data_IF_139999269752
#
_entry.id   IF_139999269752
#
_cell.length_a   1.000
_cell.length_b   1.000
_cell.length_c   1.000
_cell.angle_alpha   90.00
_cell.angle_beta   90.00
_cell.angle_gamma   90.00
#
_symmetry.space_group_name_H-M   'P 1'
#
loop_
_entity.id
_entity.type
_entity.pdbx_description
1 polymer ?
#
# COMPACT_ATOMS: atom_id res chain seq x y z
N UNK A 1 -2.03 0.22 22.29
CA UNK A 1 -0.18 1.16 22.07
C UNK A 1 0.21 1.51 23.55
N UNK A 2 -0.97 2.65 24.06
CA UNK A 2 -0.44 3.45 25.36
C UNK A 2 -0.01 2.16 26.65
N UNK A 3 -0.82 1.63 26.62
CA UNK A 3 -0.60 0.56 27.68
C UNK A 3 1.00 0.32 27.48
N UNK A 4 1.59 -0.49 26.60
CA UNK A 4 2.89 -1.17 26.66
C UNK A 4 3.82 -0.02 26.87
N UNK A 5 3.36 1.45 26.23
CA UNK A 5 4.63 2.54 26.31
C UNK A 5 4.75 2.89 27.26
N UNK A 6 3.47 2.84 28.86
CA UNK A 6 3.34 3.43 29.72
C UNK A 6 3.79 1.99 30.82
N UNK A 7 4.13 0.55 30.32
CA UNK A 7 4.40 -0.09 31.13
C UNK A 7 6.36 -0.02 30.93
N UNK A 8 6.29 0.28 29.27
CA UNK A 8 8.18 0.07 29.18
C UNK A 8 8.77 1.64 29.49
N UNK A 9 8.07 2.97 30.03
CA UNK A 9 8.30 3.79 30.54
C UNK A 9 8.43 3.70 31.80
N UNK A 10 7.39 3.11 32.41
CA UNK A 10 7.47 2.68 34.23
C UNK A 10 8.83 1.72 34.17
N UNK A 11 8.83 0.81 33.57
CA UNK A 11 9.92 -0.60 33.43
C UNK A 11 11.77 0.52 33.64
N UNK A 12 11.40 1.26 32.38
CA UNK A 12 12.55 1.96 32.06
C UNK A 12 12.75 3.29 33.27
N UNK A 13 12.08 3.95 33.33
CA UNK A 13 12.24 4.67 35.08
C UNK A 13 12.51 3.91 36.27
N UNK A 14 11.84 2.83 36.70
CA UNK A 14 12.28 1.74 37.76
C UNK A 14 13.69 1.48 37.78
N UNK A 15 14.11 1.19 36.82
CA UNK A 15 15.05 0.39 36.23
C UNK A 15 16.63 1.26 36.42
N UNK A 16 16.14 2.44 36.20
CA UNK A 16 17.12 4.19 35.91
C UNK A 16 16.96 4.22 37.99
N UNK A 17 15.94 3.91 38.46
CA UNK A 17 16.51 4.48 39.65
C UNK A 17 17.15 2.85 40.79
N UNK A 18 16.84 1.77 39.73
CA UNK A 18 17.55 0.35 40.67
C UNK A 18 19.40 0.81 40.35
N UNK A 19 19.37 0.97 38.62
CA UNK A 19 20.84 1.54 38.52
C UNK A 19 21.39 2.47 39.37
N UNK A 20 20.81 3.96 39.86
CA UNK A 20 21.48 4.30 40.38
C UNK A 20 21.94 4.05 41.64
N UNK A 21 20.77 3.48 42.64
CA UNK A 21 20.74 2.83 43.81
C UNK A 21 21.90 1.69 43.72
N UNK A 22 22.59 0.78 42.83
CA UNK A 22 22.88 -0.16 42.97
C UNK A 22 24.65 0.63 42.53
N UNK A 23 24.78 1.60 42.45
CA UNK A 23 26.16 2.25 41.50
C UNK A 23 26.56 2.78 43.08
N UNK A 24 25.06 3.21 43.72
CA UNK A 24 25.62 4.17 44.86
C UNK A 24 26.17 2.71 46.22
N UNK A 25 25.53 1.55 46.13
CA UNK A 25 25.45 0.69 47.36
C UNK A 25 27.02 -0.17 46.89
N UNK A 26 27.81 -0.21 45.49
CA UNK A 26 28.66 -0.90 44.69
C UNK A 26 30.12 0.45 45.48
N UNK A 27 30.09 1.62 45.25
CA UNK A 27 30.55 2.68 46.09
C UNK A 27 30.59 2.89 47.39
N UNK A 28 29.83 2.05 48.08
CA UNK A 28 30.07 1.83 49.81
C UNK A 28 29.47 0.56 50.73
N UNK A 29 31.19 0.16 51.28
CA UNK A 29 31.14 -1.52 51.56
C UNK A 29 29.86 -1.74 52.65
N UNK A 30 29.50 -0.26 52.88
CA UNK A 30 28.27 -0.94 54.59
C UNK A 30 26.82 -0.93 53.68
N UNK A 31 26.80 -1.02 52.65
CA UNK A 31 25.42 -1.33 51.91
C UNK A 31 25.30 -2.72 50.83
N UNK A 32 26.61 -3.34 51.27
CA UNK A 32 26.38 -4.49 50.83
C UNK A 32 25.21 -5.66 50.78
N UNK A 33 25.06 -5.48 51.99
CA UNK A 33 23.61 -6.34 52.34
C UNK A 33 22.50 -5.99 51.40
N UNK A 34 22.40 -4.59 50.87
CA UNK A 34 21.46 -4.48 50.25
C UNK A 34 21.61 -4.66 48.46
N UNK A 35 22.14 -5.48 48.30
CA UNK A 35 22.75 -5.66 46.58
C UNK A 35 22.08 -6.76 45.85
N UNK A 36 21.75 -7.96 46.98
CA UNK A 36 20.48 -8.84 46.23
C UNK A 36 19.46 -8.50 45.87
N UNK A 37 18.96 -7.66 47.07
CA UNK A 37 17.61 -6.84 46.73
C UNK A 37 17.29 -5.46 45.17
N UNK A 38 18.62 -4.90 45.24
CA UNK A 38 17.94 -3.74 44.24
C UNK A 38 18.56 -4.74 42.85
N UNK A 39 19.92 -5.67 42.90
CA UNK A 39 19.66 -6.54 41.50
C UNK A 39 18.60 -7.15 41.24
N UNK A 40 17.77 -7.35 41.93
CA UNK A 40 16.12 -8.46 41.77
C UNK A 40 15.34 -7.83 41.27
N UNK A 41 15.19 -6.09 41.46
CA UNK A 41 14.67 -4.61 41.15
C UNK A 41 14.79 -4.48 40.02
N UNK A 42 16.10 -4.28 39.54
CA UNK A 42 16.80 -3.79 38.00
C UNK A 42 16.52 -4.89 37.19
N UNK A 43 16.23 -6.34 37.58
CA UNK A 43 16.20 -7.34 36.72
C UNK A 43 14.61 -7.44 36.22
N UNK A 44 13.68 -7.45 37.48
CA UNK A 44 12.41 -7.28 37.13
C UNK A 44 11.94 -5.86 36.79
N UNK A 45 12.88 -4.58 36.20
CA UNK A 45 12.43 -3.89 35.28
C UNK A 45 13.22 -3.70 33.81
N UNK A 46 14.13 -4.03 33.95
CA UNK A 46 14.54 -4.48 32.47
C UNK A 46 13.70 -5.34 31.94
N UNK A 47 13.47 -6.82 32.74
CA UNK A 47 12.46 -7.80 32.11
C UNK A 47 11.21 -7.21 31.85
N UNK A 48 10.47 -6.84 32.60
CA UNK A 48 9.06 -5.60 31.95
C UNK A 48 9.44 -5.07 30.85
N UNK A 49 10.56 -3.47 30.73
CA UNK A 49 10.53 -2.73 29.97
C UNK A 49 10.84 -3.77 28.44
N UNK A 50 11.94 -4.79 28.36
CA UNK A 50 12.09 -5.55 27.63
C UNK A 50 10.93 -6.04 26.88
N UNK A 51 10.00 -7.15 27.86
CA UNK A 51 9.04 -7.35 27.32
C UNK A 51 7.93 -6.37 26.43
N UNK A 52 7.98 -5.80 27.30
CA UNK A 52 6.82 -4.31 26.76
C UNK A 52 7.21 -3.81 25.50
N UNK A 53 8.41 -3.70 25.40
CA UNK A 53 9.23 -2.89 24.08
C UNK A 53 8.85 -4.19 22.83
N UNK A 54 9.13 -5.47 23.40
CA UNK A 54 8.83 -6.53 22.05
C UNK A 54 7.10 -6.86 22.08
N UNK A 55 6.43 -6.86 22.40
CA UNK A 55 5.49 -6.34 22.20
C UNK A 55 4.62 -5.23 21.24
N UNK A 56 5.62 -3.95 21.68
CA UNK A 56 4.90 -2.93 21.23
C UNK A 56 5.48 -2.96 19.85
N UNK A 57 6.67 -3.52 19.79
CA UNK A 57 7.40 -3.61 18.33
C UNK A 57 6.84 -4.65 17.62
N UNK A 58 6.33 -5.79 17.73
CA UNK A 58 5.72 -6.49 17.25
C UNK A 58 4.23 -5.93 16.79
N UNK A 59 3.30 -5.55 17.29
CA UNK A 59 2.35 -4.78 16.99
C UNK A 59 2.03 -4.18 16.16
N UNK A 60 3.42 -3.19 15.91
CA UNK A 60 3.30 -2.02 15.29
C UNK A 60 3.82 -2.55 13.96
N UNK A 61 4.92 -3.21 14.02
CA UNK A 61 5.15 -3.85 12.58
C UNK A 61 3.42 -4.53 12.13
N UNK A 62 2.68 -5.06 12.75
CA UNK A 62 1.55 -5.37 11.93
C UNK A 62 0.94 -4.39 11.59
N UNK A 63 0.18 -3.59 12.66
CA UNK A 63 -0.17 -2.45 12.17
C UNK A 63 -0.13 -1.60 10.91
N UNK A 64 1.59 -1.42 10.58
CA UNK A 64 2.09 -1.42 9.93
C UNK A 64 1.43 -1.48 8.09
N UNK A 65 1.87 -3.07 8.32
CA UNK A 65 1.67 -4.13 7.02
C UNK A 65 0.10 -3.93 6.93
N UNK A 66 -0.69 -3.37 7.93
CA UNK A 66 -2.00 -3.22 7.11
C UNK A 66 -2.55 -1.77 6.32
N UNK A 67 -1.87 -0.72 7.42
CA UNK A 67 -2.03 0.45 6.75
C UNK A 67 -0.74 0.55 5.54
N UNK A 68 0.25 -0.19 5.30
CA UNK A 68 0.44 -0.32 3.59
C UNK A 68 -0.54 -0.98 3.12
N UNK A 69 -0.99 -1.65 3.00
CA UNK A 69 -1.96 -2.52 2.20
C UNK A 69 -3.58 -1.69 1.95
N UNK A 70 -3.89 -0.92 2.80
CA UNK A 70 -5.02 -0.15 2.81
C UNK A 70 -4.79 0.97 2.13
N UNK A 71 -3.55 1.78 2.38
CA UNK A 71 -2.77 2.86 1.69
C UNK A 71 -2.43 2.45 0.18
N UNK A 72 -2.09 1.37 -0.04
CA UNK A 72 -1.82 1.14 -1.81
C UNK A 72 -3.40 0.77 -2.20
N UNK A 73 -3.72 0.28 -1.29
CA UNK A 73 -5.54 0.32 -2.27
C UNK A 73 -6.13 1.30 -2.29
N UNK A 74 -5.90 2.46 -1.58
CA UNK A 74 -6.58 3.38 -1.58
C UNK A 74 -6.18 4.28 -2.78
N UNK A 75 -4.71 4.39 -2.56
CA UNK A 75 -3.85 5.24 -3.50
C UNK A 75 -4.78 4.69 -5.26
N UNK A 76 -4.39 3.16 -5.49
CA UNK A 76 -5.18 2.37 -6.63
C UNK A 76 -6.69 2.93 -6.95
N UNK A 77 -7.62 3.07 -5.85
CA UNK A 77 -9.09 3.72 -5.98
C UNK A 77 -9.37 5.24 -6.19
N UNK A 78 -7.96 6.02 -6.04
CA UNK A 78 -7.97 7.62 -6.24
C UNK A 78 -6.95 7.82 -7.34
N UNK A 79 -6.64 6.54 -8.20
CA UNK A 79 -6.20 7.24 -9.96
C UNK A 79 -7.40 7.32 -10.95
N UNK A 80 -7.09 8.23 -11.30
CA UNK A 80 -8.11 9.01 -12.35
C UNK A 80 -7.79 8.46 -13.53
N UNK A 81 -8.84 8.27 -14.04
CA UNK A 81 -9.86 8.25 -15.95
C UNK A 81 -10.37 8.84 -16.15
N UNK A 82 -10.21 8.59 -17.45
CA UNK A 82 -10.65 9.57 -18.38
C UNK A 82 -12.17 9.21 -19.07
N UNK A 83 -12.96 9.34 -19.09
CA UNK A 83 -14.18 8.14 -19.37
C UNK A 83 -14.68 9.01 -21.17
N UNK A 84 -14.63 10.50 -20.60
CA UNK A 84 -14.84 10.88 -22.05
C UNK A 84 -14.07 12.33 -21.69
N UNK A 85 -13.80 13.04 -22.94
CA UNK A 85 -13.10 14.43 -23.33
C UNK A 85 -12.75 15.54 -22.07
N UNK A 86 -14.73 15.43 -21.79
CA UNK A 86 -14.45 16.58 -20.68
C UNK A 86 -14.98 15.42 -19.04
N UNK A 87 -15.09 14.13 -19.19
CA UNK A 87 -15.58 13.97 -17.77
C UNK A 87 -13.57 12.95 -16.99
N UNK A 88 -13.67 13.23 -15.79
CA UNK A 88 -12.38 12.11 -14.88
C UNK A 88 -13.14 12.01 -13.87
N UNK A 89 -12.96 10.56 -14.04
CA UNK A 89 -13.64 9.81 -13.05
C UNK A 89 -12.31 9.33 -12.43
N UNK A 90 -12.71 8.97 -10.58
CA UNK A 90 -11.54 7.72 -10.04
C UNK A 90 -11.94 6.35 -10.00
N UNK A 91 -10.84 5.70 -10.20
CA UNK A 91 -11.21 3.70 -10.20
C UNK A 91 -12.24 3.69 -9.12
N UNK A 92 -12.57 4.15 -8.37
CA UNK A 92 -13.44 4.20 -7.36
C UNK A 92 -14.92 3.63 -7.59
N UNK A 93 -14.93 5.20 -8.49
CA UNK A 93 -16.58 5.44 -9.07
C UNK A 93 -16.86 3.95 -10.14
N UNK A 94 -16.07 3.17 -10.49
CA UNK A 94 -16.52 1.78 -11.11
C UNK A 94 -16.96 0.88 -10.43
N UNK A 95 -16.78 0.57 -9.49
CA UNK A 95 -17.15 -0.16 -8.43
C UNK A 95 -18.03 -0.53 -8.20
N UNK A 96 -18.67 -1.87 -8.72
CA UNK A 96 -20.24 -2.37 -9.16
C UNK A 96 -20.52 -1.70 -10.44
N UNK A 97 -20.05 -1.20 -11.14
CA UNK A 97 -20.81 -0.32 -12.47
C UNK A 97 -19.86 -1.36 -13.27
N UNK A 98 -18.88 -1.18 -13.19
CA UNK A 98 -18.17 -2.14 -13.85
C UNK A 98 -16.59 -3.09 -13.83
N UNK A 99 -16.47 -3.94 -14.38
CA UNK A 99 -14.78 -4.53 -14.10
C UNK A 99 -13.97 -3.91 -14.42
N UNK A 100 -13.13 -3.20 -13.93
CA UNK A 100 -11.84 -2.76 -14.35
C UNK A 100 -10.77 -3.94 -14.85
N UNK A 101 -10.05 -3.66 -15.94
CA UNK A 101 -8.98 -4.50 -15.91
C UNK A 101 -7.97 -3.31 -16.73
N UNK A 102 -6.80 -3.72 -15.82
CA UNK A 102 -5.66 -2.43 -16.31
C UNK A 102 -4.69 -3.35 -17.09
N UNK A 103 -4.29 -3.02 -18.30
CA UNK A 103 -3.06 -3.44 -19.02
C UNK A 103 -2.16 -2.65 -18.85
N UNK A 104 -0.76 -3.20 -18.15
CA UNK A 104 0.36 -2.92 -17.76
C UNK A 104 1.83 -3.15 -18.45
N UNK A 105 2.25 -2.25 -19.49
CA UNK A 105 3.30 -2.55 -20.16
C UNK A 105 3.63 -2.03 -21.02
N UNK A 106 4.49 -2.28 -22.43
CA UNK A 106 5.16 -1.97 -23.25
C UNK A 106 4.28 -1.33 -23.80
N UNK A 107 4.18 0.32 -24.55
CA UNK A 107 3.18 0.06 -25.40
C UNK A 107 3.23 -1.10 -26.91
N UNK A 108 3.81 -1.47 -27.26
CA UNK A 108 3.54 -2.28 -28.50
C UNK A 108 3.22 -3.46 -27.74
N UNK A 109 3.53 -4.35 -26.54
CA UNK A 109 3.13 -5.33 -25.95
C UNK A 109 1.42 -5.33 -26.18
N UNK A 110 1.25 -3.61 -25.59
CA UNK A 110 0.08 -3.49 -25.53
C UNK A 110 -1.06 -3.50 -26.31
N UNK A 111 -0.65 -2.84 -27.27
CA UNK A 111 -0.52 -2.99 -28.81
C UNK A 111 -1.30 -4.10 -29.77
N UNK A 112 -0.08 -5.49 -29.24
CA UNK A 112 -0.61 -6.82 -29.68
C UNK A 112 -1.60 -7.28 -28.99
N UNK A 113 -1.83 -7.34 -27.64
CA UNK A 113 -2.64 -7.50 -26.51
C UNK A 113 -3.92 -7.33 -27.33
N UNK A 114 -4.48 -5.98 -27.73
CA UNK A 114 -5.13 -5.36 -28.26
C UNK A 114 -5.79 -5.84 -29.22
N UNK A 115 -5.06 -6.56 -30.55
CA UNK A 115 -5.15 -6.71 -31.84
C UNK A 115 -5.54 -8.61 -31.70
N UNK A 116 -5.20 -9.40 -30.50
CA UNK A 116 -5.35 -10.79 -30.33
C UNK A 116 -6.12 -10.54 -29.15
N UNK A 117 -7.15 -9.76 -28.53
CA UNK A 117 -8.39 -9.26 -27.84
C UNK A 117 -9.71 -8.78 -28.73
N UNK A 118 -9.47 -8.77 -29.96
CA UNK A 118 -10.14 -8.00 -30.96
C UNK A 118 -11.73 -9.34 -30.88
N UNK A 119 -11.92 -10.71 -31.40
CA UNK A 119 -12.30 -11.37 -31.31
C UNK A 119 -13.91 -11.50 -30.10
N UNK A 120 -13.09 -11.47 -29.20
CA UNK A 120 -13.62 -11.26 -27.40
C UNK A 120 -14.10 -9.65 -27.35
N UNK A 121 -13.68 -8.35 -28.25
CA UNK A 121 -14.54 -7.40 -27.62
C UNK A 121 -16.02 -7.36 -27.65
N UNK A 122 -16.47 -8.33 -28.15
CA UNK A 122 -18.01 -8.02 -27.86
C UNK A 122 -18.59 -8.56 -26.43
N UNK A 123 -18.28 -10.06 -26.39
CA UNK A 123 -18.23 -10.97 -24.84
C UNK A 123 -17.78 -9.85 -24.01
N UNK A 124 -16.60 -8.74 -23.96
CA UNK A 124 -15.96 -8.45 -22.79
C UNK A 124 -17.05 -7.15 -22.28
N UNK A 125 -17.59 -6.45 -23.60
CA UNK A 125 -18.56 -5.32 -23.43
C UNK A 125 -19.97 -5.73 -22.71
N UNK A 126 -20.89 -6.86 -23.37
CA UNK A 126 -21.48 -7.31 -22.55
C UNK A 126 -21.31 -7.88 -21.42
N UNK A 127 -20.09 -8.26 -20.53
CA UNK A 127 -20.12 -8.65 -19.11
C UNK A 127 -19.61 -7.39 -18.38
N UNK A 128 -19.66 -6.09 -19.19
CA UNK A 128 -18.98 -4.53 -18.50
C UNK A 128 -18.03 -4.77 -18.11
N UNK A 129 -16.55 -5.11 -19.25
CA UNK A 129 -15.68 -5.25 -18.57
C UNK A 129 -15.09 -4.19 -19.12
N UNK A 130 -14.55 -2.98 -18.62
CA UNK A 130 -13.69 -2.25 -19.27
C UNK A 130 -12.22 -2.30 -18.89
N UNK A 131 -11.05 -1.71 -20.12
CA UNK A 131 -9.93 -1.71 -20.29
C UNK A 131 -8.98 -0.52 -20.20
N UNK A 132 -7.85 -0.51 -19.29
CA UNK A 132 -7.05 0.87 -19.41
C UNK A 132 -5.91 0.32 -19.31
N UNK A 133 -5.15 0.81 -20.64
CA UNK A 133 -4.40 0.77 -21.49
C UNK A 133 -3.30 1.82 -20.47
N UNK A 134 -2.17 0.95 -19.81
CA UNK A 134 -1.26 1.65 -18.77
C UNK A 134 0.41 1.36 -19.72
N UNK A 135 0.90 2.34 -20.58
CA UNK A 135 2.01 1.95 -21.25
C UNK A 135 3.50 2.66 -19.78
N UNK A 136 3.89 1.99 -19.90
CA UNK A 136 4.93 1.55 -18.65
C UNK A 136 6.11 2.77 -19.36
N UNK A 137 6.23 3.01 -20.90
CA UNK A 137 7.43 3.40 -21.59
C UNK A 137 6.95 5.47 -21.70
N UNK A 138 6.03 5.57 -21.24
CA UNK A 138 5.78 7.19 -20.97
C UNK A 138 5.33 7.57 -22.85
N UNK A 139 4.81 6.63 -23.74
CA UNK A 139 4.31 6.70 -24.87
C UNK A 139 2.82 5.87 -24.53
N UNK A 140 2.46 7.12 -25.08
CA UNK A 140 0.88 6.25 -24.95
C UNK A 140 0.81 5.67 -26.44
N UNK A 141 -0.26 4.79 -26.12
CA UNK A 141 0.03 3.65 -27.06
C UNK A 141 -0.58 4.04 -28.24
N UNK A 142 -0.21 4.63 -29.40
CA UNK A 142 -1.32 5.08 -30.42
C UNK A 142 -1.83 4.03 -31.39
N UNK A 143 -2.77 3.22 -30.63
CA UNK A 143 -3.98 2.06 -31.86
C UNK A 143 -3.97 2.38 -33.18
N UNK A 144 -3.22 2.16 -34.06
CA UNK A 144 -3.27 2.64 -35.02
C UNK A 144 -3.71 0.89 -35.33
N UNK A 145 -4.61 0.16 -35.76
CA UNK A 145 -5.72 -0.58 -36.54
C UNK A 145 -5.12 -0.50 -38.21
N UNK A 146 -4.61 -1.15 -38.41
CA UNK A 146 -4.68 -1.44 -40.01
C UNK A 146 -6.10 -1.83 -40.95
N UNK A 147 -6.97 -1.04 -40.74
CA UNK A 147 -8.31 -1.40 -41.35
C UNK A 147 -9.58 -0.35 -42.25
N UNK A 148 -10.03 -1.40 -43.28
CA UNK A 148 -11.17 -0.14 -44.00
C UNK A 148 -11.82 0.21 -43.80
N UNK A 149 -12.27 1.55 -44.13
CA UNK A 149 -13.08 2.50 -44.09
C UNK A 149 -14.74 2.33 -43.34
N UNK A 150 -14.92 1.32 -43.88
CA UNK A 150 -16.49 1.18 -43.53
C UNK A 150 -16.40 0.08 -41.86
N UNK A 151 -15.25 -0.60 -41.31
CA UNK A 151 -15.17 -1.11 -39.93
C UNK A 151 -14.83 0.44 -39.23
N UNK A 152 -14.55 1.24 -39.73
CA UNK A 152 -13.81 2.48 -38.64
C UNK A 152 -15.11 3.21 -37.87
N UNK A 153 -16.05 3.40 -38.48
CA UNK A 153 -17.24 3.82 -37.33
C UNK A 153 -17.67 3.02 -36.30
N UNK A 154 -17.58 1.71 -36.74
CA UNK A 154 -18.27 0.88 -35.97
C UNK A 154 -17.20 0.46 -34.65
N UNK A 155 -16.34 0.16 -35.10
CA UNK A 155 -14.94 -0.30 -34.82
C UNK A 155 -14.70 0.96 -33.19
N UNK A 156 -14.74 2.31 -33.77
CA UNK A 156 -14.55 3.70 -33.62
C UNK A 156 -15.47 4.23 -32.03
N UNK A 157 -16.46 3.94 -32.19
CA UNK A 157 -18.03 3.62 -31.45
C UNK A 157 -17.53 2.57 -30.47
N UNK A 158 -17.29 1.30 -30.85
CA UNK A 158 -17.12 0.44 -29.93
C UNK A 158 -15.64 0.38 -29.09
N UNK A 159 -14.91 1.00 -29.68
CA UNK A 159 -13.39 1.58 -29.01
C UNK A 159 -13.81 2.26 -28.08
N UNK A 160 -14.67 3.48 -27.92
CA UNK A 160 -14.43 4.64 -26.88
C UNK A 160 -15.44 4.05 -26.27
N UNK A 161 -16.24 2.59 -25.94
CA UNK A 161 -17.45 2.35 -25.14
C UNK A 161 -16.24 0.94 -24.01
N UNK A 162 -15.37 0.56 -24.37
CA UNK A 162 -14.66 -0.63 -24.08
C UNK A 162 -12.99 0.22 -23.30
N UNK A 163 -12.56 0.98 -23.77
CA UNK A 163 -11.30 1.68 -23.62
C UNK A 163 -10.93 3.10 -22.23
N UNK A 164 -10.82 3.26 -21.51
CA UNK A 164 -10.17 4.04 -20.67
C UNK A 164 -9.07 4.38 -20.35
N UNK A 165 -8.70 5.69 -21.05
CA UNK A 165 -7.68 6.57 -20.93
C UNK A 165 -6.88 6.58 -19.15
N UNK A 166 -6.23 6.58 -18.96
CA UNK A 166 -5.23 7.16 -17.73
C UNK A 166 -4.99 8.44 -18.22
N UNK A 167 -5.76 9.41 -16.54
CA UNK A 167 -5.18 10.41 -16.28
C UNK A 167 -4.09 10.91 -15.15
N UNK A 168 -2.95 11.70 -15.86
CA UNK A 168 -1.87 11.86 -14.74
C UNK A 168 -0.80 10.71 -14.58
N UNK A 169 -0.49 10.44 -15.46
CA UNK A 169 0.30 9.07 -15.35
C UNK A 169 1.56 8.97 -14.57
N UNK A 170 1.75 10.25 -14.01
CA UNK A 170 2.75 10.27 -12.82
C UNK A 170 2.17 9.89 -11.24
N UNK A 171 1.19 9.37 -11.16
CA UNK A 171 0.11 9.17 -10.08
C UNK A 171 0.04 7.46 -10.10
N UNK A 172 0.35 7.10 -11.06
CA UNK A 172 0.36 5.45 -11.39
C UNK A 172 1.35 4.53 -11.11
N UNK A 173 2.70 5.66 -11.02
CA UNK A 173 3.86 4.62 -11.10
C UNK A 173 4.79 5.35 -9.72
N UNK A 174 3.77 5.15 -8.51
CA UNK A 174 3.92 5.64 -7.15
C UNK A 174 4.32 4.60 -6.43
#
# INVERSE_FOLDING_TARGET
MFFYLAFAASGALGGFIATTRLIAALANSSRAAELPEILQGLAIDIGAASLFAFLYYRENRSKNAQLLKLSREESLSNLKLRVNETKILPVSDFRGIARLVILAGSSSFISECFKLSEPFTDSLVERGVLVVPFASDANLPNFEFDENEQMKEKNARRKRLWQLSPVYVTNWTK
#
